data_IF_969416467058
#
_entry.id   IF_969416467058
#
_cell.length_a   1.000
_cell.length_b   1.000
_cell.length_c   1.000
_cell.angle_alpha   90.00
_cell.angle_beta   90.00
_cell.angle_gamma   90.00
#
_symmetry.space_group_name_H-M   'P 1'
#
loop_
_entity.id
_entity.type
_entity.pdbx_description
1 polymer ?
#
# COMPACT_ATOMS: atom_id res chain seq x y z
N UNK A 1 35.16 -39.65 63.81
CA UNK A 1 34.74 -39.04 64.62
C UNK A 1 34.22 -37.72 64.11
N UNK A 2 33.70 -37.40 63.37
CA UNK A 2 33.56 -36.18 62.24
C UNK A 2 33.16 -34.49 63.29
N UNK A 3 34.41 -33.92 63.13
CA UNK A 3 33.59 -32.41 62.96
C UNK A 3 35.16 -31.30 61.82
N UNK A 4 34.48 -31.24 60.48
CA UNK A 4 33.33 -30.12 60.05
C UNK A 4 34.14 -28.45 60.75
N UNK A 5 34.72 -28.35 59.26
CA UNK A 5 34.29 -26.37 58.94
C UNK A 5 35.13 -25.69 58.40
N UNK A 6 34.47 -26.10 56.69
CA UNK A 6 35.58 -25.57 55.82
C UNK A 6 35.01 -23.97 55.00
N UNK A 7 35.39 -22.99 55.71
CA UNK A 7 34.55 -21.37 55.81
C UNK A 7 34.89 -20.77 54.15
N UNK A 8 34.10 -21.38 53.60
CA UNK A 8 33.71 -20.16 52.75
C UNK A 8 34.26 -18.81 52.62
N UNK A 9 35.20 -18.56 51.60
CA UNK A 9 35.25 -17.73 50.71
C UNK A 9 36.18 -17.78 50.10
N UNK A 10 36.08 -17.50 48.57
CA UNK A 10 37.06 -16.77 47.42
C UNK A 10 36.36 -17.55 46.02
N UNK A 11 34.77 -17.36 45.77
CA UNK A 11 34.88 -17.56 44.72
C UNK A 11 33.38 -16.31 44.13
N UNK A 12 33.73 -15.12 43.83
CA UNK A 12 32.61 -14.18 43.63
C UNK A 12 33.46 -13.04 43.21
N UNK A 13 34.51 -12.98 42.74
CA UNK A 13 34.88 -12.30 41.17
C UNK A 13 35.17 -12.83 39.66
N UNK A 14 34.33 -13.40 39.42
CA UNK A 14 34.10 -13.88 38.06
C UNK A 14 32.94 -13.51 37.49
N UNK A 15 31.51 -12.77 37.99
CA UNK A 15 30.12 -13.12 36.95
C UNK A 15 29.88 -11.37 36.46
N UNK A 16 31.01 -10.23 36.62
CA UNK A 16 29.83 -8.88 36.52
C UNK A 16 30.81 -8.81 35.19
N UNK A 17 31.23 -9.43 34.03
CA UNK A 17 31.25 -9.03 32.74
C UNK A 17 30.38 -9.39 31.38
N UNK A 18 29.53 -10.04 31.91
CA UNK A 18 28.48 -10.54 30.83
C UNK A 18 27.29 -10.03 30.28
N UNK A 19 26.63 -9.16 31.10
CA UNK A 19 25.98 -8.05 30.89
C UNK A 19 25.82 -6.82 30.51
N UNK A 20 26.35 -6.67 29.18
CA UNK A 20 26.46 -5.92 28.26
C UNK A 20 25.21 -6.14 27.44
N UNK A 21 24.12 -5.91 28.00
CA UNK A 21 22.82 -6.14 27.15
C UNK A 21 23.16 -5.02 26.28
N UNK A 22 23.29 -5.00 24.76
CA UNK A 22 23.07 -4.29 23.52
C UNK A 22 21.44 -4.09 23.41
N UNK A 23 20.97 -2.80 24.01
CA UNK A 23 20.14 -2.19 23.76
C UNK A 23 20.16 -2.12 21.94
N UNK A 24 20.20 -3.22 21.33
CA UNK A 24 19.71 -2.91 20.11
C UNK A 24 18.00 -2.61 19.80
N UNK A 25 18.25 -1.21 19.70
CA UNK A 25 16.61 -0.86 18.96
C UNK A 25 15.73 -1.82 17.55
N UNK A 26 15.60 -2.61 18.15
CA UNK A 26 14.85 -3.19 16.67
C UNK A 26 14.26 -2.35 16.24
N UNK A 27 14.97 -1.31 15.27
CA UNK A 27 13.92 -0.90 14.31
C UNK A 27 13.43 -1.70 13.30
N UNK A 28 12.11 -1.74 13.82
CA UNK A 28 11.33 -2.96 12.65
C UNK A 28 10.92 -1.74 11.79
N UNK A 29 11.70 -2.17 10.35
CA UNK A 29 11.94 -1.29 9.24
C UNK A 29 10.26 -1.20 9.08
N UNK A 30 9.43 -0.10 9.16
CA UNK A 30 8.22 0.00 8.44
C UNK A 30 8.42 -0.32 7.41
N UNK A 31 7.62 -1.40 6.86
CA UNK A 31 6.99 -1.99 5.49
C UNK A 31 6.18 -0.74 5.52
N UNK A 32 7.33 0.13 4.50
CA UNK A 32 7.25 0.77 3.61
C UNK A 32 6.85 0.48 2.41
N UNK A 33 5.68 0.22 2.13
CA UNK A 33 5.29 -0.57 1.04
C UNK A 33 5.64 -0.03 -0.06
N UNK A 34 7.03 0.10 -0.58
CA UNK A 34 7.52 1.47 -1.74
C UNK A 34 6.26 0.79 -2.91
N UNK A 35 6.35 -0.39 -3.07
CA UNK A 35 5.38 -0.87 -4.19
C UNK A 35 3.72 -1.87 -4.01
N UNK A 36 3.13 -1.47 -4.26
CA UNK A 36 1.29 -1.79 -4.13
C UNK A 36 0.90 -2.08 -5.37
N UNK A 37 0.61 -3.10 -5.96
CA UNK A 37 -0.67 -3.34 -6.63
C UNK A 37 -1.61 -3.10 -5.75
N UNK A 38 -2.54 -2.36 -7.23
CA UNK A 38 -3.42 -1.36 -7.00
C UNK A 38 -4.88 -2.01 -7.97
N UNK A 39 -6.05 -2.61 -7.17
CA UNK A 39 -7.43 -2.84 -7.83
C UNK A 39 -8.17 -1.67 -7.83
N UNK A 40 -8.00 -0.52 -6.81
CA UNK A 40 -8.55 0.66 -6.97
C UNK A 40 -7.32 1.85 -7.07
N UNK A 41 -6.79 2.67 -7.68
CA UNK A 41 -6.37 4.11 -7.48
C UNK A 41 -6.87 5.23 -8.00
N UNK A 42 -6.49 6.63 -7.50
CA UNK A 42 -6.55 8.18 -7.93
C UNK A 42 -5.50 8.40 -8.66
N UNK A 43 -5.30 9.37 -9.09
CA UNK A 43 -4.50 10.17 -9.53
C UNK A 43 -3.10 9.69 -9.94
N UNK A 44 -3.21 8.71 -10.37
CA UNK A 44 -1.90 7.07 -11.01
C UNK A 44 -0.97 7.95 -11.51
N UNK A 45 -0.80 8.95 -12.22
CA UNK A 45 -0.31 9.87 -13.25
C UNK A 45 0.75 10.75 -12.28
N UNK A 46 0.48 11.36 -10.90
CA UNK A 46 1.22 12.12 -9.90
C UNK A 46 1.74 11.37 -8.84
N UNK A 47 2.39 12.44 -8.23
CA UNK A 47 2.60 12.59 -7.04
C UNK A 47 1.87 12.08 -5.48
N UNK A 48 0.58 12.37 -5.96
CA UNK A 48 -0.71 12.03 -5.10
C UNK A 48 -1.55 10.88 -5.57
N UNK A 49 -0.83 10.05 -6.02
CA UNK A 49 -1.72 8.66 -6.28
C UNK A 49 -1.88 7.94 -4.98
N UNK A 50 -3.09 7.64 -5.00
CA UNK A 50 -3.92 6.67 -4.09
C UNK A 50 -3.68 5.44 -4.34
N UNK A 51 -3.80 3.98 -3.20
CA UNK A 51 -3.80 3.09 -3.75
C UNK A 51 -4.76 2.14 -2.66
N UNK A 52 -6.09 1.47 -3.47
CA UNK A 52 -6.94 0.42 -2.77
C UNK A 52 -7.56 0.81 -1.57
N UNK A 53 -8.06 2.18 -2.11
CA UNK A 53 -8.69 3.03 -1.17
C UNK A 53 -8.48 3.38 -0.05
N UNK A 54 -6.71 3.07 0.27
CA UNK A 54 -6.48 3.20 1.69
C UNK A 54 -5.84 4.74 1.99
N UNK A 55 -6.67 5.25 3.22
CA UNK A 55 -6.87 6.78 3.23
C UNK A 55 -5.60 7.54 3.92
N UNK A 56 -4.53 6.43 4.26
CA UNK A 56 -3.20 6.98 4.57
C UNK A 56 -2.46 6.35 3.82
N UNK A 57 -2.09 6.15 2.77
CA UNK A 57 -1.37 5.64 1.69
C UNK A 57 -1.66 6.45 0.83
N UNK A 58 -0.19 7.22 -0.06
CA UNK A 58 0.04 8.29 -0.82
C UNK A 58 1.56 7.15 -1.63
N UNK A 59 1.49 7.19 -3.13
CA UNK A 59 2.53 6.85 -3.67
C UNK A 59 3.00 7.86 -4.22
N UNK A 60 4.26 8.11 -3.91
CA UNK A 60 5.21 9.20 -4.57
C UNK A 60 5.31 9.34 -5.79
N UNK A 61 5.91 7.95 -6.49
CA UNK A 61 6.37 7.84 -7.95
C UNK A 61 5.09 7.49 -8.96
N UNK A 62 4.17 7.73 -8.22
CA UNK A 62 2.64 7.66 -9.49
C UNK A 62 2.69 5.93 -9.65
N UNK A 63 1.84 5.51 -10.47
CA UNK A 63 1.64 4.40 -10.67
C UNK A 63 1.54 3.96 -12.22
N UNK A 64 2.03 2.79 -12.36
CA UNK A 64 2.67 1.83 -14.02
C UNK A 64 2.31 0.80 -14.03
N UNK A 65 2.61 -0.13 -15.28
CA UNK A 65 2.26 -1.06 -15.87
C UNK A 65 0.51 -1.09 -16.36
N UNK A 66 -0.15 -2.84 -15.79
CA UNK A 66 -1.31 -3.13 -16.77
C UNK A 66 -2.22 -2.04 -16.25
N UNK A 67 -2.58 -0.70 -16.24
CA UNK A 67 -4.07 -0.27 -16.28
C UNK A 67 -5.41 -0.92 -16.23
N UNK A 68 -6.42 -0.43 -15.32
CA UNK A 68 -7.53 -1.37 -15.17
C UNK A 68 -8.18 -0.93 -16.97
N UNK A 69 -8.47 -1.88 -17.56
CA UNK A 69 -9.44 -2.11 -18.62
C UNK A 69 -10.76 -2.47 -18.11
N UNK A 70 -11.64 -1.19 -18.32
CA UNK A 70 -13.71 -1.51 -18.09
C UNK A 70 -13.95 -1.42 -19.41
N UNK A 71 -15.54 -2.54 -19.50
CA UNK A 71 -16.14 -2.20 -20.39
C UNK A 71 -17.06 -1.53 -20.41
N UNK A 72 -18.00 -1.58 -21.62
CA UNK A 72 -19.76 -1.24 -21.04
C UNK A 72 -19.47 0.22 -20.69
N UNK A 73 -18.75 1.10 -21.02
CA UNK A 73 -18.38 2.82 -20.62
C UNK A 73 -19.05 3.83 -20.72
N UNK A 74 -19.73 4.66 -20.22
CA UNK A 74 -20.97 5.93 -20.67
C UNK A 74 -19.65 7.13 -20.04
N UNK A 75 -19.83 8.34 -20.93
CA UNK A 75 -19.09 9.07 -20.72
C UNK A 75 -20.40 9.87 -19.58
N UNK A 76 -19.50 10.57 -18.32
CA UNK A 76 -20.56 11.13 -17.08
C UNK A 76 -21.19 12.30 -17.69
N UNK A 77 -20.49 12.96 -18.70
CA UNK A 77 -20.91 14.10 -18.87
C UNK A 77 -20.97 14.47 -20.83
N UNK A 78 -21.16 13.36 -21.17
CA UNK A 78 -21.25 13.51 -22.47
C UNK A 78 -23.11 13.26 -22.76
N UNK A 79 -22.88 13.29 -24.31
CA UNK A 79 -24.52 13.30 -25.03
C UNK A 79 -25.17 11.86 -24.37
N UNK A 80 -26.57 12.11 -24.12
CA UNK A 80 -27.30 11.03 -23.78
C UNK A 80 -27.60 10.17 -25.34
N UNK A 81 -27.79 8.64 -24.51
CA UNK A 81 -27.54 7.62 -25.97
C UNK A 81 -26.21 7.61 -26.07
N UNK A 82 -25.25 8.45 -26.08
CA UNK A 82 -23.76 7.60 -26.16
C UNK A 82 -23.39 6.18 -26.18
N UNK A 83 -23.18 5.19 -26.87
CA UNK A 83 -22.95 3.92 -26.83
C UNK A 83 -21.83 3.28 -26.09
N UNK A 84 -21.95 2.85 -25.07
CA UNK A 84 -21.42 2.57 -24.69
C UNK A 84 -19.86 1.61 -24.89
N UNK A 85 -18.92 1.80 -24.52
CA UNK A 85 -17.48 1.86 -25.28
C UNK A 85 -16.41 0.83 -24.13
N UNK A 86 -15.27 0.63 -24.44
CA UNK A 86 -14.54 0.12 -23.32
C UNK A 86 -13.20 1.11 -23.25
N UNK A 87 -12.72 1.07 -22.10
CA UNK A 87 -11.65 2.30 -22.00
C UNK A 87 -10.73 1.53 -20.61
N UNK A 88 -9.53 2.60 -21.17
CA UNK A 88 -8.46 1.79 -20.34
C UNK A 88 -8.62 3.05 -19.46
N UNK A 89 -8.34 3.09 -17.84
CA UNK A 89 -8.27 4.22 -16.71
C UNK A 89 -7.52 4.49 -16.49
N UNK A 90 -6.30 4.91 -16.98
CA UNK A 90 -5.06 4.99 -17.07
C UNK A 90 -4.79 6.32 -15.34
N UNK A 91 -5.86 7.44 -15.21
CA UNK A 91 -5.73 8.16 -14.23
C UNK A 91 -6.69 8.14 -13.03
N UNK A 92 -7.14 7.06 -13.22
CA UNK A 92 -8.29 6.61 -11.56
C UNK A 92 -9.29 5.22 -12.36
N UNK A 93 -9.25 4.59 -11.71
CA UNK A 93 -10.47 3.20 -11.07
C UNK A 93 -10.96 3.43 -9.98
N UNK A 94 -11.94 3.11 -9.89
CA UNK A 94 -13.12 3.08 -8.45
C UNK A 94 -14.34 2.88 -8.23
N UNK A 95 -14.91 2.86 -7.28
CA UNK A 95 -16.20 2.47 -7.47
C UNK A 95 -16.71 3.86 -7.70
N UNK A 96 -18.46 3.88 -8.47
CA UNK A 96 -19.21 5.00 -8.96
C UNK A 96 -20.32 4.82 -8.08
N UNK A 97 -20.85 3.73 -8.32
CA UNK A 97 -21.93 3.42 -7.42
C UNK A 97 -22.45 1.88 -6.97
N UNK A 98 -22.81 1.16 -6.20
CA UNK A 98 -22.90 0.21 -5.97
C UNK A 98 -22.94 -1.24 -7.41
N UNK A 99 -23.25 -0.66 -8.56
CA UNK A 99 -23.84 -1.19 -10.09
C UNK A 99 -22.64 -0.43 -10.81
N UNK A 100 -21.99 0.06 -10.54
CA UNK A 100 -20.95 1.20 -11.67
C UNK A 100 -19.71 1.34 -11.40
N UNK A 101 -18.34 1.45 -12.07
CA UNK A 101 -17.51 1.76 -11.96
C UNK A 101 -16.92 3.00 -11.88
N UNK A 102 -16.21 4.07 -11.63
CA UNK A 102 -15.76 4.99 -12.71
C UNK A 102 -14.43 4.56 -13.02
N UNK A 103 -14.67 5.11 -14.29
CA UNK A 103 -12.66 4.95 -15.28
C UNK A 103 -12.68 6.18 -15.37
N UNK A 104 -11.38 7.49 -15.26
CA UNK A 104 -10.99 7.75 -15.78
C UNK A 104 -9.49 8.22 -16.54
N UNK A 105 -9.46 8.71 -17.64
CA UNK A 105 -8.28 8.78 -18.43
C UNK A 105 -8.39 10.27 -19.30
N UNK A 106 -7.51 10.33 -20.26
CA UNK A 106 -7.05 11.15 -20.72
C UNK A 106 -8.81 12.02 -21.52
N UNK A 107 -9.10 10.85 -22.32
CA UNK A 107 -10.54 11.95 -22.31
C UNK A 107 -11.90 11.98 -21.63
N UNK A 108 -11.58 11.77 -20.61
CA UNK A 108 -12.24 12.24 -19.29
C UNK A 108 -13.31 11.21 -18.33
N UNK A 109 -13.88 11.24 -17.83
CA UNK A 109 -14.74 10.17 -16.55
C UNK A 109 -15.68 9.74 -17.13
N UNK A 110 -15.85 8.52 -16.89
CA UNK A 110 -16.68 7.49 -17.88
C UNK A 110 -17.15 6.44 -16.38
N UNK A 111 -18.32 6.26 -16.28
CA UNK A 111 -19.54 5.21 -15.74
C UNK A 111 -19.53 4.49 -16.58
N UNK A 112 -19.20 3.21 -15.68
CA UNK A 112 -18.78 1.48 -16.69
C UNK A 112 -19.40 0.41 -15.64
N UNK A 113 -20.49 -0.16 -16.25
CA UNK A 113 -21.08 -1.58 -15.53
C UNK A 113 -20.67 -2.59 -16.01
N UNK A 114 -19.74 -2.72 -17.27
CA UNK A 114 -19.13 -4.34 -17.42
C UNK A 114 -18.35 -4.90 -16.77
N UNK A 115 -17.30 -6.02 -17.36
CA UNK A 115 -16.37 -6.44 -16.94
C UNK A 115 -15.03 -5.21 -17.03
N UNK A 116 -14.27 -5.99 -15.92
CA UNK A 116 -12.92 -4.84 -15.91
C UNK A 116 -11.48 -6.12 -15.72
N UNK A 117 -11.05 -5.53 -16.14
CA UNK A 117 -9.70 -6.33 -15.97
C UNK A 117 -7.81 -5.37 -15.95
N UNK A 118 -6.87 -5.95 -15.19
CA UNK A 118 -6.06 -5.31 -14.88
C UNK A 118 -5.72 -5.13 -13.61
N UNK A 119 -4.51 -4.38 -12.99
CA UNK A 119 -4.20 -3.98 -11.96
C UNK A 119 -2.73 -3.39 -11.88
N UNK A 120 -2.74 -1.93 -12.00
CA UNK A 120 -1.46 -1.20 -12.07
C UNK A 120 -0.58 -1.29 -10.63
N UNK A 121 0.67 -1.21 -11.09
CA UNK A 121 1.53 -1.39 -9.52
C UNK A 121 1.80 0.28 -9.60
N UNK A 122 1.90 0.97 -8.39
CA UNK A 122 1.76 1.97 -7.67
C UNK A 122 3.23 2.06 -7.10
N UNK A 123 3.83 3.18 -7.39
CA UNK A 123 5.55 3.08 -6.60
C UNK A 123 5.58 4.29 -5.60
N UNK A 124 6.59 4.00 -4.51
CA UNK A 124 7.08 5.30 -3.63
C UNK A 124 5.52 5.56 -2.59
N UNK A 125 5.21 4.30 -2.37
CA UNK A 125 3.63 4.20 -1.71
C UNK A 125 4.16 3.84 -0.10
N UNK A 126 4.19 5.22 0.35
CA UNK A 126 4.11 5.02 2.16
C UNK A 126 3.09 5.35 2.78
N UNK A 127 2.58 5.29 3.88
CA UNK A 127 2.24 5.27 5.20
C UNK A 127 2.09 6.71 5.74
N UNK A 128 1.01 7.60 5.54
CA UNK A 128 1.34 9.12 6.02
C UNK A 128 0.84 9.15 7.68
N UNK A 129 2.05 8.98 8.67
CA UNK A 129 1.59 8.93 9.94
C UNK A 129 1.61 10.35 10.53
N UNK A 130 0.31 10.89 11.20
CA UNK A 130 -0.08 12.17 11.66
C UNK A 130 0.53 11.95 12.98
#
# INVERSE_FOLDING_TARGET
MFHSSNTFATAMVAFFCLLKLSNSRFVIPRLDQDQMTCSFYTSANTSLATCNEQPNVVCTKGCTGNFVTATQCTPVNGPEGTAPSTQVCSIGFGRDTARAKACINEMGAFSCTGQTSGSPTCNGCQTLTN
#
